data_IF_419027524446
#
_entry.id   IF_419027524446
#
_cell.length_a   1.000
_cell.length_b   1.000
_cell.length_c   1.000
_cell.angle_alpha   90.00
_cell.angle_beta   90.00
_cell.angle_gamma   90.00
#
_symmetry.space_group_name_H-M   'P 1'
#
loop_
_entity.id
_entity.type
_entity.pdbx_description
1 polymer ?
#
# COMPACT_ATOMS: atom_id res chain seq x y z
N UNK A 1 -16.55 -5.77 10.12
CA UNK A 1 -17.91 -4.74 9.51
C UNK A 1 -19.14 -5.45 8.56
N UNK A 2 -20.59 -4.97 8.87
CA UNK A 2 -21.43 -5.59 8.32
C UNK A 2 -21.78 -5.23 6.92
N UNK A 3 -21.45 -5.66 5.34
CA UNK A 3 -21.60 -5.27 3.84
C UNK A 3 -22.87 -5.78 3.49
N UNK A 4 -23.31 -5.52 2.43
CA UNK A 4 -24.18 -5.90 1.35
C UNK A 4 -23.04 -6.65 0.29
N UNK A 5 -24.06 -8.12 -0.08
CA UNK A 5 -23.05 -8.60 -1.26
C UNK A 5 -23.09 -8.23 -2.45
N UNK A 6 -21.99 -7.77 -2.88
CA UNK A 6 -21.91 -7.19 -4.26
C UNK A 6 -21.65 -8.33 -5.22
N UNK A 7 -21.69 -7.70 -6.59
CA UNK A 7 -21.16 -8.64 -7.42
C UNK A 7 -19.79 -8.42 -8.16
N UNK A 8 -18.41 -8.78 -8.15
CA UNK A 8 -17.38 -7.89 -8.00
C UNK A 8 -16.92 -7.49 -9.66
N UNK A 9 -16.81 -6.50 -10.14
CA UNK A 9 -15.49 -6.46 -11.29
C UNK A 9 -14.40 -7.22 -10.60
N UNK A 10 -14.01 -7.90 -12.01
CA UNK A 10 -12.82 -8.82 -11.95
C UNK A 10 -11.88 -7.60 -12.30
N UNK A 11 -11.34 -6.82 -11.70
CA UNK A 11 -10.47 -5.93 -11.95
C UNK A 11 -9.56 -5.36 -11.11
N UNK A 12 -8.42 -5.20 -10.55
CA UNK A 12 -7.82 -4.31 -9.39
C UNK A 12 -7.47 -3.18 -10.27
N UNK A 13 -8.08 -2.08 -9.13
CA UNK A 13 -8.12 -0.36 -9.54
C UNK A 13 -7.01 0.10 -9.04
N UNK A 14 -5.49 0.26 -9.27
CA UNK A 14 -4.44 0.36 -8.83
C UNK A 14 -4.41 2.17 -9.53
N UNK A 15 -4.16 2.87 -8.22
CA UNK A 15 -3.99 4.26 -8.37
C UNK A 15 -2.72 4.68 -7.98
N UNK A 16 -1.32 4.88 -8.99
CA UNK A 16 -0.31 5.59 -7.88
C UNK A 16 -0.31 7.15 -8.12
N UNK A 17 0.51 7.31 -7.23
CA UNK A 17 0.85 9.02 -6.90
C UNK A 17 2.40 8.93 -6.67
N UNK A 18 3.04 7.26 -7.00
CA UNK A 18 4.82 7.41 -6.72
C UNK A 18 5.13 6.27 -8.07
N UNK A 19 6.33 6.72 -8.80
CA UNK A 19 6.95 5.11 -9.37
C UNK A 19 7.44 4.72 -8.65
N UNK A 20 7.10 2.79 -7.99
CA UNK A 20 7.93 2.15 -7.33
C UNK A 20 7.04 0.76 -7.53
N UNK A 21 7.44 -0.21 -7.31
CA UNK A 21 7.59 -1.58 -7.17
C UNK A 21 6.95 -2.03 -8.62
N UNK A 22 6.19 -3.02 -9.33
CA UNK A 22 6.01 -3.68 -10.87
C UNK A 22 6.21 -2.51 -11.11
N UNK A 23 5.39 -0.70 -10.63
CA UNK A 23 5.47 -0.33 -12.00
C UNK A 23 6.94 0.33 -12.27
N UNK A 24 7.85 0.71 -11.43
CA UNK A 24 9.69 1.12 -11.09
C UNK A 24 10.15 -0.10 -11.97
N UNK A 25 9.87 -1.47 -11.88
CA UNK A 25 10.45 -3.07 -12.75
C UNK A 25 10.22 -2.65 -14.49
N UNK A 26 9.16 -2.42 -14.44
CA UNK A 26 8.34 -2.13 -16.29
C UNK A 26 9.72 -0.88 -16.91
N UNK A 27 9.06 0.58 -16.10
CA UNK A 27 9.82 1.77 -16.43
C UNK A 27 11.08 1.59 -16.78
N UNK A 28 11.89 0.91 -15.66
CA UNK A 28 13.30 0.63 -16.16
C UNK A 28 13.48 -0.15 -17.28
N UNK A 29 12.85 -1.41 -17.46
CA UNK A 29 12.93 -2.26 -18.58
C UNK A 29 12.61 -1.57 -19.76
N UNK A 30 11.26 -1.02 -19.95
CA UNK A 30 10.94 -0.55 -21.21
C UNK A 30 10.20 1.50 -21.51
N UNK A 31 10.78 1.62 -20.05
CA UNK A 31 10.63 3.48 -20.27
C UNK A 31 8.93 3.36 -20.11
N UNK A 32 7.88 2.29 -19.76
CA UNK A 32 6.57 2.87 -19.74
C UNK A 32 6.21 2.39 -18.23
N UNK A 33 4.88 2.56 -18.18
CA UNK A 33 4.10 1.91 -16.77
C UNK A 33 2.69 1.31 -17.42
N UNK A 34 2.23 0.37 -17.57
CA UNK A 34 0.81 -0.42 -18.58
C UNK A 34 1.27 -0.17 -19.75
N UNK A 35 2.26 0.31 -20.35
CA UNK A 35 2.63 0.39 -21.83
C UNK A 35 2.52 1.91 -22.23
N UNK A 36 1.98 2.98 -20.91
CA UNK A 36 2.24 4.36 -21.28
C UNK A 36 3.34 4.49 -21.39
N UNK A 37 4.13 5.65 -22.07
CA UNK A 37 5.27 5.98 -21.62
C UNK A 37 5.78 7.09 -20.92
N UNK A 38 6.28 7.18 -20.12
CA UNK A 38 6.75 8.25 -19.17
C UNK A 38 8.22 8.96 -19.34
N UNK A 39 8.42 10.20 -18.80
CA UNK A 39 9.31 10.75 -19.29
C UNK A 39 10.77 9.98 -18.92
N UNK A 40 11.92 10.18 -19.61
CA UNK A 40 13.01 9.54 -19.23
C UNK A 40 13.86 10.00 -18.24
N UNK A 41 14.85 9.51 -17.44
CA UNK A 41 15.47 9.99 -16.47
C UNK A 41 14.59 10.05 -14.99
N UNK A 42 13.84 9.40 -14.62
CA UNK A 42 12.79 9.11 -13.36
C UNK A 42 13.58 8.34 -12.69
N UNK A 43 13.80 8.31 -11.54
CA UNK A 43 14.02 7.40 -10.37
C UNK A 43 12.91 6.81 -9.97
N UNK A 44 13.43 5.63 -9.24
CA UNK A 44 12.65 4.69 -7.84
C UNK A 44 12.06 6.01 -6.89
N UNK A 45 10.64 5.93 -6.37
CA UNK A 45 9.87 6.71 -5.77
C UNK A 45 9.83 8.01 -6.11
N UNK A 46 10.22 8.53 -7.66
CA UNK A 46 10.19 9.59 -8.23
C UNK A 46 8.52 9.97 -8.11
N UNK A 47 7.59 11.39 -7.81
CA UNK A 47 6.17 11.73 -7.98
C UNK A 47 5.66 11.42 -9.53
N UNK A 48 4.75 10.64 -9.48
CA UNK A 48 3.56 10.68 -10.50
C UNK A 48 2.38 12.02 -10.85
N UNK A 49 2.37 12.77 -11.13
CA UNK A 49 1.98 13.98 -11.28
C UNK A 49 0.16 14.00 -11.04
N UNK A 50 0.03 13.56 -10.08
CA UNK A 50 -1.50 13.04 -9.41
C UNK A 50 -1.57 13.79 -7.90
N UNK A 51 -3.11 13.98 -8.14
CA UNK A 51 -3.08 15.20 -6.27
C UNK A 51 -4.20 14.31 -5.50
N UNK A 52 -3.95 12.52 -5.43
CA UNK A 52 -5.14 12.47 -4.77
C UNK A 52 -4.69 12.13 -3.40
N UNK A 53 -3.81 12.46 -2.84
CA UNK A 53 -3.33 11.82 -1.72
C UNK A 53 -3.29 12.72 -0.18
N UNK A 54 -3.39 14.49 -0.41
CA UNK A 54 -3.23 15.44 0.45
C UNK A 54 -3.72 15.10 1.84
N UNK A 55 -5.01 14.65 2.31
CA UNK A 55 -5.04 14.44 3.42
C UNK A 55 -4.09 13.48 4.10
N UNK A 56 -3.84 12.25 3.90
CA UNK A 56 -2.68 11.54 4.36
C UNK A 56 -1.09 12.21 4.46
N UNK A 57 -1.10 13.21 3.45
CA UNK A 57 0.10 14.16 3.45
C UNK A 57 0.27 14.89 4.51
N UNK A 58 -0.71 15.25 4.71
CA UNK A 58 -1.06 16.78 5.84
C UNK A 58 -0.46 15.94 7.31
N UNK A 59 -0.61 14.43 7.41
CA UNK A 59 -0.91 13.66 8.22
C UNK A 59 0.79 12.91 8.52
N UNK A 60 1.53 13.62 7.87
CA UNK A 60 3.12 13.12 7.57
C UNK A 60 2.74 11.25 7.39
N UNK A 61 2.04 11.11 5.63
CA UNK A 61 1.57 9.75 5.43
C UNK A 61 1.95 10.33 4.21
N UNK A 62 2.95 9.38 3.39
CA UNK A 62 2.57 9.41 1.85
C UNK A 62 2.29 7.87 1.47
N UNK A 63 1.19 8.60 0.51
CA UNK A 63 0.44 7.26 -0.17
C UNK A 63 1.15 7.11 -1.62
N UNK A 64 2.02 6.28 -1.56
CA UNK A 64 2.49 5.41 -3.18
C UNK A 64 1.80 5.07 -4.37
N UNK A 65 0.68 4.08 -3.87
CA UNK A 65 -0.10 3.65 -4.41
C UNK A 65 -1.07 2.74 -3.41
N UNK A 66 -2.28 2.60 -4.37
CA UNK A 66 -3.43 1.96 -3.49
C UNK A 66 -4.17 1.16 -4.49
N UNK A 67 -4.25 0.19 -4.00
CA UNK A 67 -5.58 -0.71 -4.89
C UNK A 67 -7.18 -0.52 -4.42
N UNK A 68 -7.82 -0.27 -5.12
CA UNK A 68 -9.27 -0.65 -5.17
C UNK A 68 -10.15 -1.29 -5.50
N UNK A 69 -10.94 -2.02 -5.38
CA UNK A 69 -12.35 -2.67 -6.04
C UNK A 69 -13.50 -2.14 -5.94
N UNK A 70 -13.63 -2.27 -7.23
CA UNK A 70 -15.20 -2.30 -7.41
C UNK A 70 -16.70 -3.16 -7.39
N UNK A 71 -17.99 -3.01 -7.65
CA UNK A 71 -18.61 -4.04 -7.69
C UNK A 71 -20.34 -3.14 -7.70
N UNK A 72 -20.69 -4.37 -8.02
CA UNK A 72 -22.73 -3.85 -8.11
C UNK A 72 -22.89 -4.59 -7.38
N UNK A 73 -24.10 -3.12 -6.44
CA UNK A 73 -24.87 -3.79 -5.73
C UNK A 73 -26.19 -3.34 -5.93
N UNK A 74 -27.37 -3.73 -6.27
CA UNK A 74 -28.61 -3.76 -6.83
C UNK A 74 -28.47 -2.75 -7.83
N UNK A 75 -27.84 -3.19 -8.72
CA UNK A 75 -27.25 -2.05 -10.04
C UNK A 75 -26.47 -1.11 -10.58
N UNK A 76 -26.25 -0.68 -8.39
CA UNK A 76 -25.39 0.65 -8.30
C UNK A 76 -24.29 0.12 -8.71
N UNK A 77 -23.12 1.12 -9.08
CA UNK A 77 -21.23 0.78 -8.70
C UNK A 77 -21.33 1.14 -7.25
N UNK A 78 -20.69 0.47 -6.76
CA UNK A 78 -20.06 0.24 -5.34
C UNK A 78 -18.35 0.17 -5.47
N UNK A 79 -17.84 0.90 -3.85
CA UNK A 79 -16.51 0.49 -3.69
C UNK A 79 -16.89 -0.47 -2.55
N UNK A 80 -15.84 -1.44 -3.22
CA UNK A 80 -16.52 -2.85 -2.33
C UNK A 80 -14.78 -3.20 -1.46
N UNK A 81 -14.45 -4.04 -1.05
CA UNK A 81 -12.95 -4.71 -0.08
C UNK A 81 -12.61 -3.50 0.76
N UNK A 82 -11.49 -3.61 1.30
CA UNK A 82 -10.96 -2.44 2.10
C UNK A 82 -10.12 -1.64 1.38
N UNK A 83 -10.68 -0.15 1.95
CA UNK A 83 -10.16 0.88 1.02
C UNK A 83 -8.86 1.95 2.02
N UNK A 84 -7.96 1.82 1.64
CA UNK A 84 -6.84 3.09 2.56
C UNK A 84 -6.17 2.55 3.59
N UNK A 85 -5.78 1.02 3.42
CA UNK A 85 -5.26 0.28 4.76
C UNK A 85 -4.10 -0.04 4.36
N UNK A 86 -2.78 -0.26 5.24
CA UNK A 86 -1.78 -0.89 4.85
C UNK A 86 -1.54 -1.97 3.83
N UNK A 87 -2.66 -2.95 3.98
CA UNK A 87 -2.60 -3.57 3.16
C UNK A 87 -2.81 -3.99 1.71
N UNK A 88 -4.16 -2.91 1.47
CA UNK A 88 -4.22 -2.32 0.12
C UNK A 88 -3.38 -1.12 -1.15
N UNK A 89 -3.11 -0.34 0.59
CA UNK A 89 -1.83 0.79 -0.25
C UNK A 89 -0.32 0.57 0.83
N UNK A 90 0.32 1.35 -0.14
CA UNK A 90 1.73 1.33 -0.12
C UNK A 90 1.88 2.70 0.63
N UNK A 91 2.31 2.86 2.04
CA UNK A 91 2.60 3.88 2.81
C UNK A 91 3.33 4.40 3.55
N UNK A 92 4.28 5.36 3.17
CA UNK A 92 5.60 5.62 3.26
C UNK A 92 5.44 6.85 4.59
N UNK A 93 6.66 6.52 5.40
CA UNK A 93 6.62 8.25 6.53
C UNK A 93 7.14 9.61 5.17
N UNK A 94 6.56 10.37 5.49
CA UNK A 94 7.14 11.53 4.97
C UNK A 94 7.61 12.52 5.58
N UNK A 95 8.28 12.28 6.74
CA UNK A 95 9.42 12.76 7.56
C UNK A 95 11.07 12.14 6.80
N UNK A 96 11.05 10.99 6.09
CA UNK A 96 12.06 10.71 5.72
C UNK A 96 12.25 9.82 4.31
N UNK A 97 11.00 10.63 3.54
CA UNK A 97 11.09 10.06 2.18
C UNK A 97 11.69 10.87 1.46
N UNK A 98 12.83 10.28 0.38
CA UNK A 98 13.75 10.51 -0.40
C UNK A 98 13.33 9.57 -1.61
N UNK A 99 13.73 10.37 -3.05
CA UNK A 99 13.56 9.31 -4.01
C UNK A 99 15.06 9.29 -4.21
N UNK A 100 14.90 7.63 -5.28
CA UNK A 100 16.16 7.02 -5.56
C UNK A 100 16.47 6.17 -4.32
N UNK A 101 15.62 6.36 -3.29
CA UNK A 101 16.45 4.97 -2.07
C UNK A 101 15.32 4.15 -1.97
N UNK A 102 15.74 3.10 -0.92
CA UNK A 102 13.91 1.85 -0.27
C UNK A 102 13.37 3.50 0.85
N UNK A 103 12.30 3.45 0.94
CA UNK A 103 11.71 4.26 1.50
C UNK A 103 10.94 3.92 3.14
N UNK A 104 10.91 4.34 3.78
CA UNK A 104 10.12 3.42 5.34
C UNK A 104 9.04 3.20 5.04
N UNK A 105 8.30 2.24 5.24
CA UNK A 105 6.74 2.22 4.91
C UNK A 105 6.24 1.49 6.48
N UNK A 106 5.47 1.92 6.06
CA UNK A 106 4.22 1.27 7.53
C UNK A 106 3.12 -0.03 6.76
N UNK A 107 3.53 -0.91 6.05
CA UNK A 107 2.73 -1.78 5.32
C UNK A 107 3.59 -3.21 6.00
N UNK A 108 3.47 -4.20 5.18
CA UNK A 108 3.67 -5.78 5.48
C UNK A 108 5.82 -6.09 5.11
N UNK A 109 6.51 -4.73 5.52
CA UNK A 109 7.91 -4.91 5.03
C UNK A 109 8.72 -5.49 5.81
N UNK A 110 8.51 -5.70 7.01
CA UNK A 110 8.85 -6.58 7.92
C UNK A 110 8.82 -8.25 7.68
N UNK A 111 7.50 -8.67 7.11
CA UNK A 111 7.21 -9.38 7.14
C UNK A 111 7.90 -9.86 5.37
N UNK A 112 8.02 -9.40 4.51
CA UNK A 112 8.76 -9.37 3.29
C UNK A 112 9.69 -9.61 2.98
N UNK A 113 10.67 -8.98 4.26
CA UNK A 113 12.02 -8.98 4.08
C UNK A 113 12.48 -10.05 5.32
N UNK A 114 11.50 -10.38 6.03
CA UNK A 114 11.67 -11.81 6.78
C UNK A 114 11.58 -12.91 5.70
N UNK A 115 10.58 -13.26 4.73
CA UNK A 115 10.22 -14.49 4.28
C UNK A 115 10.90 -14.63 2.86
N UNK A 116 11.63 -13.51 2.21
CA UNK A 116 12.80 -13.96 1.59
C UNK A 116 14.04 -14.06 1.97
N UNK A 117 14.76 -13.94 3.13
CA UNK A 117 15.62 -14.56 3.96
C UNK A 117 15.42 -15.94 3.91
N UNK A 118 14.03 -16.71 4.12
CA UNK A 118 13.71 -17.99 4.61
C UNK A 118 12.61 -18.90 4.03
N UNK A 119 12.40 -18.32 3.16
CA UNK A 119 11.31 -19.38 1.85
C UNK A 119 11.43 -19.08 0.62
N UNK A 120 11.33 -20.13 0.21
CA UNK A 120 12.01 -20.15 -1.38
C UNK A 120 10.74 -19.93 -2.44
N UNK A 121 9.52 -19.46 -1.48
CA UNK A 121 8.23 -19.18 -2.41
C UNK A 121 7.39 -20.55 -3.07
N UNK A 122 8.08 -21.30 -2.72
CA UNK A 122 7.42 -22.66 -3.44
C UNK A 122 6.63 -23.90 -2.73
N UNK A 123 7.43 -23.60 -1.49
CA UNK A 123 6.72 -24.44 -0.20
C UNK A 123 5.88 -23.78 0.86
N UNK A 124 5.18 -24.46 1.96
CA UNK A 124 4.22 -23.85 2.56
C UNK A 124 5.37 -22.73 3.23
N UNK A 125 4.73 -21.55 3.56
CA UNK A 125 5.86 -20.48 4.54
C UNK A 125 5.89 -20.47 5.68
N UNK A 126 6.83 -20.79 5.99
CA UNK A 126 7.40 -20.77 7.64
C UNK A 126 6.37 -19.95 8.64
N UNK A 127 6.12 -19.80 9.77
CA UNK A 127 5.88 -19.40 10.78
C UNK A 127 6.15 -18.48 10.84
N UNK A 128 5.75 -17.02 11.47
CA UNK A 128 6.65 -15.93 11.56
C UNK A 128 6.91 -15.44 12.96
N UNK A 129 7.98 -15.40 13.21
CA UNK A 129 8.50 -15.20 14.84
C UNK A 129 8.00 -14.39 15.37
N UNK A 130 7.64 -14.10 16.99
CA UNK A 130 6.67 -13.27 17.09
C UNK A 130 7.22 -11.65 17.56
N UNK A 131 8.82 -12.00 17.07
CA UNK A 131 8.97 -10.71 16.95
C UNK A 131 8.71 -9.62 15.45
N UNK A 132 8.66 -10.38 14.53
CA UNK A 132 8.19 -10.00 13.28
C UNK A 132 6.38 -9.72 13.23
N UNK A 133 5.79 -10.61 13.87
CA UNK A 133 4.47 -10.15 13.85
C UNK A 133 4.49 -9.11 14.70
N UNK A 134 5.27 -8.49 16.35
CA UNK A 134 5.29 -7.47 17.08
C UNK A 134 5.22 -6.60 16.11
N UNK A 135 6.29 -6.43 15.69
CA UNK A 135 6.76 -4.98 14.55
C UNK A 135 5.79 -4.93 13.55
N UNK A 136 5.30 -5.75 12.70
CA UNK A 136 4.03 -5.47 11.94
C UNK A 136 2.98 -4.93 12.54
N UNK A 137 2.68 -5.14 13.75
CA UNK A 137 1.62 -4.88 14.46
C UNK A 137 1.72 -3.45 14.85
N UNK A 138 2.78 -3.10 15.49
CA UNK A 138 3.06 -1.71 15.29
C UNK A 138 2.83 -0.82 14.43
N UNK A 139 3.33 -0.80 13.27
CA UNK A 139 3.10 -0.24 12.27
C UNK A 139 1.74 0.04 11.89
N UNK A 140 1.39 -1.02 11.88
CA UNK A 140 -0.43 -0.59 11.47
C UNK A 140 -1.22 0.24 12.42
N UNK A 141 -0.45 -0.28 13.84
CA UNK A 141 -1.20 1.19 14.91
C UNK A 141 -0.63 2.29 15.16
N UNK A 142 0.94 2.53 14.14
CA UNK A 142 1.41 3.79 13.86
C UNK A 142 0.26 4.19 12.75
N UNK A 143 0.61 3.69 11.52
CA UNK A 143 -0.33 4.37 10.44
C UNK A 143 -1.81 4.39 11.09
N UNK A 144 -2.87 3.54 11.38
CA UNK A 144 -4.23 3.86 11.99
C UNK A 144 -4.15 5.42 12.60
N UNK A 145 -2.96 5.50 13.90
CA UNK A 145 -3.15 6.49 14.34
C UNK A 145 -2.64 7.99 13.91
N UNK A 146 -1.65 7.63 12.94
CA UNK A 146 -1.22 9.05 12.00
C UNK A 146 -2.03 9.43 11.52
N UNK A 147 -2.96 8.39 10.40
CA UNK A 147 -4.47 8.84 9.29
C UNK A 147 -5.34 8.83 9.89
N UNK A 148 -5.52 8.74 10.81
CA UNK A 148 -7.30 8.74 11.45
C UNK A 148 -7.20 9.86 12.87
N UNK A 149 -6.34 10.40 13.58
CA UNK A 149 -5.67 11.25 14.80
C UNK A 149 -6.16 10.44 15.52
N UNK A 150 -7.05 9.03 15.71
CA UNK A 150 -7.18 8.09 17.27
C UNK A 150 -6.21 7.28 17.83
N UNK A 151 -6.19 6.77 19.08
CA UNK A 151 -5.90 5.91 19.69
C UNK A 151 -6.09 4.91 19.70
N UNK A 152 -5.40 3.30 18.77
CA UNK A 152 -6.28 2.41 18.35
C UNK A 152 -6.17 1.72 19.58
N UNK A 153 -5.66 1.67 20.73
CA UNK A 153 -5.81 0.77 21.40
C UNK A 153 -7.20 1.48 22.25
N UNK A 154 -7.85 2.12 22.12
CA UNK A 154 -9.38 2.47 22.58
C UNK A 154 -10.20 1.57 21.60
N UNK A 155 -10.02 1.29 20.53
CA UNK A 155 -10.94 0.44 19.87
C UNK A 155 -10.76 -0.98 19.89
N UNK A 156 -10.04 -1.56 20.13
CA UNK A 156 -9.52 -2.84 20.56
C UNK A 156 -10.21 -3.23 22.18
N UNK A 157 -10.38 -2.58 22.70
CA UNK A 157 -10.76 -2.05 24.43
C UNK A 157 -12.38 -2.58 24.25
N UNK A 158 -13.37 -2.47 23.24
CA UNK A 158 -14.55 -2.45 22.99
C UNK A 158 -14.87 -4.19 22.42
#
# INVERSE_FOLDING_TARGET
MLVKKAVPIPVEFIVRGYLTGAAWNEYVQTGTVWGMKLPSGLREADKLERKAHQYAYERGIIIADMKLEFGWIDGELAIIDEVLTPDSSRFWARDEYEPGKPQVSFDKQFVRDYLTTVWDKNSAPPELPEEIVKQTYQKYVEAYNRLTGRDFSKIVSQ
#
